data_IF_690637921132
#
_entry.id   IF_690637921132
#
_cell.length_a   1.000
_cell.length_b   1.000
_cell.length_c   1.000
_cell.angle_alpha   90.00
_cell.angle_beta   90.00
_cell.angle_gamma   90.00
#
_symmetry.space_group_name_H-M   'P 1'
#
loop_
_entity.id
_entity.type
_entity.pdbx_description
1 polymer ?
#
# COMPACT_ATOMS: atom_id res chain seq x y z
N UNK A 1 12.54 15.30 -11.60
CA UNK A 1 11.07 14.42 -11.29
C UNK A 1 10.57 14.42 -12.75
N UNK A 2 10.62 13.58 -13.44
CA UNK A 2 9.37 13.73 -14.61
C UNK A 2 8.33 13.23 -14.68
N UNK A 3 7.30 14.07 -13.82
CA UNK A 3 6.71 13.25 -12.99
C UNK A 3 5.30 12.30 -14.43
N UNK A 4 5.89 12.26 -14.95
CA UNK A 4 4.92 11.67 -16.29
C UNK A 4 5.40 10.21 -16.19
N UNK A 5 6.38 9.48 -16.32
CA UNK A 5 6.54 8.01 -16.02
C UNK A 5 6.43 7.62 -15.15
N UNK A 6 7.04 7.72 -13.92
CA UNK A 6 7.06 6.99 -12.24
C UNK A 6 5.54 7.39 -12.25
N UNK A 7 4.59 7.86 -11.79
CA UNK A 7 3.49 7.89 -11.87
C UNK A 7 2.17 8.57 -12.83
N UNK A 8 2.16 8.03 -14.14
CA UNK A 8 1.43 8.08 -15.40
C UNK A 8 -0.19 8.56 -14.80
N UNK A 9 -1.09 8.06 -13.74
CA UNK A 9 -1.90 8.43 -13.68
C UNK A 9 -2.21 9.57 -12.52
N UNK A 10 -1.02 9.93 -11.65
CA UNK A 10 -1.47 10.68 -10.61
C UNK A 10 -1.36 12.35 -11.46
N UNK A 11 -2.65 12.68 -11.23
CA UNK A 11 -2.59 14.22 -11.29
C UNK A 11 -2.73 15.01 -10.31
N UNK A 12 -2.53 16.43 -10.28
CA UNK A 12 -2.80 17.69 -9.14
C UNK A 12 -4.37 17.62 -8.67
N UNK A 13 -5.27 16.93 -9.63
CA UNK A 13 -6.83 17.18 -9.21
C UNK A 13 -7.30 16.08 -8.26
N UNK A 14 -6.33 14.99 -8.62
CA UNK A 14 -6.64 13.35 -8.22
C UNK A 14 -5.73 13.06 -6.88
N UNK A 15 -5.12 13.44 -5.98
CA UNK A 15 -4.54 13.63 -4.68
C UNK A 15 -4.09 14.54 -4.13
N UNK A 16 -4.03 14.29 -2.75
CA UNK A 16 -3.07 15.87 -2.28
C UNK A 16 -2.01 15.06 -1.12
N UNK A 17 -1.09 15.95 -0.92
CA UNK A 17 -0.24 15.80 -0.45
C UNK A 17 -0.68 16.02 1.63
N UNK A 18 -0.57 15.03 2.10
CA UNK A 18 -1.02 15.31 3.55
C UNK A 18 0.10 15.27 4.67
N UNK A 19 1.40 14.86 4.19
CA UNK A 19 2.93 14.68 5.20
C UNK A 19 4.26 14.82 4.43
N UNK A 20 4.97 15.44 5.33
CA UNK A 20 6.26 15.24 4.78
C UNK A 20 7.07 14.23 4.79
N UNK A 21 7.94 13.73 3.64
CA UNK A 21 8.86 12.45 4.34
C UNK A 21 9.24 12.38 5.22
N UNK A 22 8.89 11.24 5.80
CA UNK A 22 8.71 10.11 7.19
C UNK A 22 10.09 9.22 6.78
N UNK A 23 11.48 9.30 7.17
CA UNK A 23 12.33 8.29 6.89
C UNK A 23 11.91 6.69 7.58
N UNK A 24 11.30 6.26 8.46
CA UNK A 24 11.36 5.97 9.58
C UNK A 24 10.66 4.20 9.08
N UNK A 25 9.53 4.67 8.45
CA UNK A 25 8.66 3.49 7.65
C UNK A 25 8.64 3.44 6.22
N UNK A 26 8.45 2.68 5.42
CA UNK A 26 8.21 1.94 4.32
C UNK A 26 6.35 1.80 3.64
N UNK A 27 6.56 1.97 2.69
CA UNK A 27 5.00 2.30 2.18
C UNK A 27 4.07 0.74 2.76
N UNK A 28 4.86 -0.48 2.39
CA UNK A 28 4.54 -1.54 3.13
C UNK A 28 4.20 -1.40 4.74
N UNK A 29 4.49 -0.95 5.51
CA UNK A 29 4.74 -0.55 6.78
C UNK A 29 3.53 0.08 7.17
N UNK A 30 3.75 1.78 6.11
CA UNK A 30 2.57 2.18 6.23
C UNK A 30 1.05 1.76 6.00
N UNK A 31 1.16 0.80 5.19
CA UNK A 31 -0.21 0.32 4.59
C UNK A 31 -0.58 -1.07 5.92
N UNK A 32 0.38 -1.41 6.24
CA UNK A 32 0.34 -1.98 7.48
C UNK A 32 -0.29 -1.39 8.72
N UNK A 33 0.08 -0.09 9.08
CA UNK A 33 -0.28 0.89 9.69
C UNK A 33 0.80 0.77 10.94
N UNK A 34 1.78 0.34 10.59
CA UNK A 34 2.95 0.84 11.23
C UNK A 34 4.06 1.63 10.86
N UNK A 35 4.02 2.71 12.00
CA UNK A 35 5.32 3.63 11.83
C UNK A 35 6.65 3.13 12.39
N UNK A 36 6.54 2.14 12.64
CA UNK A 36 8.12 1.62 13.48
C UNK A 36 8.77 1.14 12.83
N UNK A 37 8.83 -0.08 12.19
CA UNK A 37 9.64 -0.77 11.44
C UNK A 37 9.52 -0.19 9.92
N UNK A 38 10.94 -0.70 9.24
CA UNK A 38 10.88 -1.25 8.25
C UNK A 38 10.41 -2.87 7.42
N UNK A 39 9.34 -2.54 6.60
CA UNK A 39 8.63 -3.80 6.28
C UNK A 39 9.35 -4.40 5.43
N UNK A 40 10.58 -5.25 4.98
CA UNK A 40 10.88 -6.59 4.34
C UNK A 40 11.57 -7.55 4.85
N UNK A 41 11.34 -8.50 3.70
CA UNK A 41 11.67 -9.89 3.73
C UNK A 41 13.10 -10.01 4.69
N UNK A 42 13.35 -10.75 5.32
CA UNK A 42 15.00 -10.42 6.13
C UNK A 42 15.35 -9.34 7.18
N UNK A 43 14.40 -8.68 7.17
CA UNK A 43 14.60 -7.27 7.97
C UNK A 43 13.47 -6.93 9.09
N UNK A 44 12.46 -6.87 8.84
CA UNK A 44 11.02 -7.18 9.32
C UNK A 44 9.91 -7.57 8.99
N UNK A 45 9.56 -8.70 9.29
CA UNK A 45 8.49 -9.27 8.56
C UNK A 45 7.65 -10.40 9.65
N UNK A 46 6.40 -9.95 9.38
CA UNK A 46 5.43 -10.70 10.26
C UNK A 46 5.36 -12.35 9.65
N UNK A 47 5.69 -12.67 8.96
CA UNK A 47 6.05 -14.34 8.92
C UNK A 47 7.30 -14.76 8.77
N UNK A 48 7.50 -16.24 8.94
CA UNK A 48 8.65 -16.71 8.23
C UNK A 48 8.92 -16.79 6.66
N UNK A 49 9.29 -15.87 6.50
CA UNK A 49 10.15 -16.09 4.86
C UNK A 49 11.76 -16.48 4.19
N UNK A 50 11.98 -16.62 3.05
CA UNK A 50 13.29 -16.65 2.48
C UNK A 50 13.85 -14.41 2.72
N UNK A 51 14.95 -14.29 3.38
CA UNK A 51 15.33 -13.27 2.86
C UNK A 51 15.31 -12.97 1.23
N UNK A 52 15.03 -11.68 1.36
CA UNK A 52 14.39 -11.72 -0.45
C UNK A 52 13.73 -12.00 -1.24
N UNK A 53 12.45 -12.41 -0.52
CA UNK A 53 11.13 -13.03 -0.87
C UNK A 53 10.35 -11.76 -1.53
N UNK A 54 10.39 -11.36 -2.75
CA UNK A 54 9.40 -10.29 -3.05
C UNK A 54 8.29 -10.67 -3.72
N UNK A 55 7.51 -12.06 -3.79
CA UNK A 55 6.72 -12.39 -4.52
C UNK A 55 5.28 -12.02 -4.39
N UNK A 56 4.73 -10.98 -5.27
CA UNK A 56 2.78 -10.91 -4.74
C UNK A 56 2.33 -12.15 -3.36
N UNK A 57 2.72 -12.89 -3.68
CA UNK A 57 2.14 -13.86 -2.62
C UNK A 57 2.54 -13.95 -1.32
N UNK A 58 3.74 -13.34 -0.93
CA UNK A 58 4.18 -13.19 -0.36
C UNK A 58 4.36 -11.79 1.09
N UNK A 59 3.70 -10.50 0.19
CA UNK A 59 3.38 -9.94 0.86
C UNK A 59 1.36 -9.98 1.50
N UNK A 60 0.54 -10.55 -0.07
CA UNK A 60 -0.76 -10.88 0.63
C UNK A 60 -0.28 -12.16 2.01
N UNK A 61 0.38 -12.97 2.13
CA UNK A 61 0.63 -13.72 3.33
C UNK A 61 0.85 -12.98 4.62
N UNK A 62 2.10 -12.14 4.25
CA UNK A 62 2.12 -10.79 5.56
C UNK A 62 0.89 -9.95 5.84
N UNK A 63 0.74 -9.51 4.83
CA UNK A 63 -1.02 -8.97 5.27
C UNK A 63 -2.27 -10.05 5.97
N UNK A 64 -2.21 -11.22 5.42
CA UNK A 64 -3.24 -12.61 6.23
C UNK A 64 -2.95 -12.22 7.83
N UNK A 65 -1.03 -12.32 8.09
CA UNK A 65 -0.85 -12.80 9.23
C UNK A 65 -1.48 -11.61 10.23
N UNK A 66 -1.80 -10.50 9.33
CA UNK A 66 -2.70 -9.04 10.03
C UNK A 66 -3.54 -9.20 10.59
N UNK A 67 -4.22 -10.55 9.93
CA UNK A 67 -6.21 -10.45 9.53
C UNK A 67 -7.03 -10.16 8.87
N UNK A 68 -6.08 -9.61 7.37
CA UNK A 68 -6.87 -9.53 6.25
C UNK A 68 -7.40 -10.25 5.53
N UNK A 69 -8.03 -10.30 4.71
CA UNK A 69 -8.71 -11.37 3.73
C UNK A 69 -8.68 -10.86 2.48
N UNK A 70 -8.41 -11.52 1.37
CA UNK A 70 -8.56 -10.91 0.18
C UNK A 70 -10.36 -10.75 -0.35
N UNK A 71 -10.32 -9.29 -0.77
CA UNK A 71 -11.62 -8.93 -1.00
C UNK A 71 -11.79 -8.65 -2.62
N UNK A 72 -13.11 -8.36 -2.69
CA UNK A 72 -13.79 -8.02 -4.50
C UNK A 72 -13.57 -6.84 -4.47
N UNK A 73 -13.12 -5.58 -4.85
CA UNK A 73 -13.58 -3.93 -4.97
C UNK A 73 -12.72 -3.44 -3.92
N UNK A 74 -12.87 -2.25 -4.42
CA UNK A 74 -11.83 -1.09 -3.98
C UNK A 74 -12.84 0.02 -3.12
N UNK A 75 -14.34 0.28 -3.11
CA UNK A 75 -15.08 0.80 -2.81
C UNK A 75 -15.09 0.86 -1.01
N UNK A 76 -15.30 1.98 -0.13
CA UNK A 76 -15.53 1.70 1.26
C UNK A 76 -16.68 0.45 1.30
N UNK A 77 -15.87 -0.06 2.66
CA UNK A 77 -16.87 -0.83 3.44
C UNK A 77 -16.64 -0.76 4.86
N UNK A 78 -18.34 -0.23 5.12
CA UNK A 78 -18.38 0.09 6.66
C UNK A 78 -18.04 -0.68 8.24
N UNK A 79 -17.13 -0.38 8.77
CA UNK A 79 -16.45 -1.48 9.47
C UNK A 79 -15.07 -2.26 9.03
N UNK A 80 -14.55 -1.81 7.68
CA UNK A 80 -13.68 -2.69 7.07
C UNK A 80 -12.27 -1.59 7.12
N UNK A 81 -11.28 -1.89 6.93
CA UNK A 81 -9.92 -1.03 6.56
C UNK A 81 -9.45 -1.83 5.61
N UNK A 82 -8.93 -1.40 4.60
CA UNK A 82 -8.95 -2.00 3.28
C UNK A 82 -7.50 -1.35 3.07
N UNK A 83 -6.37 -2.76 2.32
CA UNK A 83 -5.14 -2.90 1.44
C UNK A 83 -5.29 -3.03 0.44
N UNK A 84 -4.42 -1.93 -0.78
CA UNK A 84 -4.38 -2.36 -2.15
C UNK A 84 -3.08 -2.52 -2.25
N UNK A 85 -2.59 -3.98 -3.14
CA UNK A 85 -1.30 -4.21 -3.25
C UNK A 85 -1.35 -4.04 -4.94
N UNK A 86 -0.25 -3.91 -5.05
CA UNK A 86 0.73 -3.50 -6.26
C UNK A 86 1.98 -4.39 -6.86
N UNK A 87 1.91 -4.36 -8.18
CA UNK A 87 2.86 -5.77 -8.47
C UNK A 87 3.56 -4.73 -10.03
N UNK A 88 4.68 -5.34 -10.45
CA UNK A 88 4.76 -6.12 -11.79
C UNK A 88 5.20 -7.01 -11.81
N UNK A 89 4.75 -8.05 -13.00
CA UNK A 89 4.49 -9.47 -13.27
C UNK A 89 4.38 -9.94 -11.61
N UNK A 90 5.25 -11.19 -11.01
CA UNK A 90 5.18 -11.33 -10.20
C UNK A 90 5.30 -11.24 -8.99
N UNK A 91 5.98 -9.60 -9.14
CA UNK A 91 6.79 -9.30 -7.90
C UNK A 91 5.93 -8.45 -7.29
N UNK A 92 5.79 -7.71 -5.99
CA UNK A 92 5.02 -6.96 -5.20
C UNK A 92 6.27 -5.36 -5.29
N UNK A 93 5.57 -4.39 -5.66
CA UNK A 93 6.07 -3.26 -5.44
C UNK A 93 5.78 -1.88 -4.66
N UNK A 94 4.12 -1.81 -4.08
CA UNK A 94 4.01 -0.95 -3.61
C UNK A 94 2.62 -1.30 -2.59
N UNK A 95 2.47 -0.71 -1.27
CA UNK A 95 1.07 -1.07 -1.13
C UNK A 95 0.67 0.02 -0.53
N UNK A 96 -1.26 0.67 -0.71
CA UNK A 96 -1.86 1.66 0.12
C UNK A 96 -2.61 0.84 0.73
N UNK A 97 -3.37 2.02 1.60
CA UNK A 97 -4.50 1.65 3.23
C UNK A 97 -5.64 2.65 2.59
N UNK A 98 -6.64 2.14 2.64
CA UNK A 98 -7.90 2.88 2.77
C UNK A 98 -8.28 3.39 4.14
N UNK A 99 -8.67 4.82 4.20
CA UNK A 99 -8.60 5.51 5.17
C UNK A 99 -10.13 5.53 5.81
N UNK A 100 -10.81 5.95 6.92
CA UNK A 100 -11.96 5.77 7.39
C UNK A 100 -13.01 6.68 6.09
N UNK A 101 -12.13 7.81 5.89
CA UNK A 101 -12.86 8.90 5.11
C UNK A 101 -13.21 8.03 3.52
N UNK A 102 -12.91 6.66 3.28
CA UNK A 102 -13.14 6.02 1.97
C UNK A 102 -11.66 6.77 0.82
N UNK A 103 -11.12 7.36 1.41
CA UNK A 103 -10.10 7.85 0.75
C UNK A 103 -8.85 7.05 0.64
N UNK A 104 -8.06 6.72 0.03
CA UNK A 104 -6.16 6.15 -0.15
C UNK A 104 -5.69 6.77 0.59
N UNK A 105 -4.52 6.37 0.89
CA UNK A 105 -3.00 6.48 1.67
C UNK A 105 -1.98 5.85 0.82
N UNK A 106 -1.03 6.49 0.47
CA UNK A 106 0.40 5.82 -0.10
C UNK A 106 1.83 6.39 0.24
N UNK A 107 2.58 6.16 0.42
CA UNK A 107 3.72 6.68 0.47
C UNK A 107 4.65 6.54 -0.92
N UNK A 108 4.84 8.01 -1.40
CA UNK A 108 5.68 7.82 -2.70
C UNK A 108 7.04 7.81 -2.46
N UNK A 109 7.64 6.76 -2.24
CA UNK A 109 9.07 6.22 -1.65
C UNK A 109 9.26 6.90 -0.11
N UNK A 110 10.23 7.44 -0.78
CA UNK A 110 10.95 8.00 1.09
C UNK A 110 10.68 9.67 0.54
N UNK A 111 9.45 10.03 -0.32
CA UNK A 111 9.24 10.89 -0.56
C UNK A 111 7.75 11.48 0.76
N UNK A 112 6.59 12.44 0.02
CA UNK A 112 5.57 13.03 0.89
C UNK A 112 4.78 11.62 0.76
N UNK A 113 3.62 11.67 2.11
CA UNK A 113 2.58 10.84 1.97
C UNK A 113 1.31 11.47 1.34
N UNK A 114 0.49 10.79 0.67
CA UNK A 114 -0.08 11.28 -0.07
C UNK A 114 -1.64 10.33 0.09
N UNK A 115 -2.93 11.20 -0.02
CA UNK A 115 -3.78 10.95 0.04
C UNK A 115 -4.87 11.02 -1.80
N UNK A 116 -5.44 10.31 -1.96
CA UNK A 116 -6.11 9.78 -3.65
C UNK A 116 -7.13 8.73 -3.61
N UNK A 117 -7.90 9.35 -4.50
CA UNK A 117 -9.38 8.58 -4.33
C UNK A 117 -9.72 7.69 -4.59
N UNK A 118 -8.63 6.76 -5.53
CA UNK A 118 -9.04 4.83 -5.41
C UNK A 118 -7.34 4.75 -5.61
N UNK A 119 -7.10 3.32 -5.63
CA UNK A 119 -6.20 2.70 -6.19
C UNK A 119 -5.61 2.98 -7.78
N UNK A 120 -6.14 3.29 -7.98
CA UNK A 120 -5.59 2.88 -9.72
C UNK A 120 -5.27 4.39 -10.07
N UNK A 121 -5.30 5.14 -9.22
CA UNK A 121 -4.48 6.58 -9.61
C UNK A 121 -2.66 6.28 -9.49
N UNK A 122 -2.41 6.00 -8.15
CA UNK A 122 -0.75 5.54 -7.97
C UNK A 122 -0.80 4.10 -9.00
N UNK A 123 -1.53 3.52 -9.44
CA UNK A 123 -0.68 2.71 -10.65
C UNK A 123 -0.34 2.75 -11.85
N UNK A 124 0.65 2.13 -12.48
CA UNK A 124 1.49 1.90 -13.86
C UNK A 124 3.00 2.76 -13.11
N UNK A 125 3.51 2.42 -14.19
CA UNK A 125 4.97 3.10 -13.58
C UNK A 125 5.58 2.44 -12.65
N UNK A 126 6.63 2.82 -11.68
CA UNK A 126 7.61 2.22 -11.19
C UNK A 126 6.67 1.71 -9.55
N UNK A 127 4.77 1.36 -9.72
CA UNK A 127 3.94 0.75 -9.32
C UNK A 127 3.44 -0.28 -9.89
N UNK A 128 3.66 -0.57 -10.94
CA UNK A 128 2.48 -1.32 -11.60
C UNK A 128 1.05 -1.20 -11.31
N UNK A 129 0.65 -2.60 -11.66
CA UNK A 129 -0.74 -2.37 -11.69
C UNK A 129 -1.63 -2.93 -10.10
N UNK A 130 -2.88 -2.50 -9.63
CA UNK A 130 -3.37 -3.24 -8.63
C UNK A 130 -3.40 -4.63 -8.56
N UNK A 131 -2.56 -5.44 -7.88
CA UNK A 131 -2.80 -6.84 -7.94
C UNK A 131 -3.58 -7.26 -7.33
N UNK A 132 -4.12 -6.98 -6.41
CA UNK A 132 -5.18 -7.58 -5.31
C UNK A 132 -5.48 -6.48 -4.05
N UNK A 133 -7.02 -6.35 -3.56
CA UNK A 133 -7.49 -5.58 -2.73
C UNK A 133 -7.34 -6.56 -1.83
N UNK A 134 -7.14 -6.23 -0.12
CA UNK A 134 -7.56 -7.35 0.72
C UNK A 134 -8.15 -6.12 2.00
N UNK A 135 -8.95 -6.95 3.25
CA UNK A 135 -9.17 -6.18 4.23
C UNK A 135 -9.42 -6.86 5.40
N UNK A 136 -9.33 -6.14 6.50
CA UNK A 136 -9.57 -6.57 7.68
C UNK A 136 -10.93 -5.69 8.59
N UNK A 137 -11.55 -6.12 9.61
CA UNK A 137 -12.39 -5.53 10.33
C UNK A 137 -11.83 -4.16 11.03
N UNK A 138 -11.87 -2.70 11.36
CA UNK A 138 -11.86 -1.66 10.94
C UNK A 138 -11.22 -1.68 12.89
N UNK A 139 -10.20 -1.29 13.28
CA UNK A 139 -9.86 -1.09 14.53
C UNK A 139 -10.83 -0.18 15.56
N UNK A 140 -11.72 -0.21 16.12
CA UNK A 140 -12.63 0.54 16.72
C UNK A 140 -11.65 1.88 17.94
N UNK A 141 -11.83 2.62 17.18
CA UNK A 141 -10.87 4.24 17.97
C UNK A 141 -11.60 4.50 19.16
#
# INVERSE_FOLDING_TARGET
MEADEDFPRLTPENHRVTSPAMIDDNCIAWAAGDTEYWWEPGVFWPIVSPPDEYGIGILEAAFKSLGFEACNGEESDPGFEKVAIYGNHLFYTHAARQLPTGKWTSKLGKLEDIEHDTPDVVAGGVYGEVAGIMRRPAKLE
#
